data_IF_724096612519
#
_entry.id   IF_724096612519
#
_cell.length_a   1.000
_cell.length_b   1.000
_cell.length_c   1.000
_cell.angle_alpha   90.00
_cell.angle_beta   90.00
_cell.angle_gamma   90.00
#
_symmetry.space_group_name_H-M   'P 1'
#
loop_
_entity.id
_entity.type
_entity.pdbx_description
1 polymer ?
#
# COMPACT_ATOMS: atom_id res chain seq x y z
N UNK A 1 -18.60 -10.92 4.74
CA UNK A 1 -19.64 -10.18 3.75
C UNK A 1 -18.38 -9.04 3.07
N UNK A 2 -18.36 -9.17 1.56
CA UNK A 2 -17.92 -8.04 1.00
C UNK A 2 -18.91 -6.90 0.71
N UNK A 3 -18.82 -6.13 1.14
CA UNK A 3 -19.77 -4.89 0.53
C UNK A 3 -18.71 -4.18 -0.90
N UNK A 4 -19.43 -4.52 -2.18
CA UNK A 4 -18.85 -3.86 -3.00
C UNK A 4 -18.78 -2.41 -4.23
N UNK A 5 -18.97 -1.51 -4.32
CA UNK A 5 -19.24 -0.55 -5.23
C UNK A 5 -18.51 -0.63 -6.76
N UNK A 6 -19.55 -1.49 -7.12
CA UNK A 6 -19.17 -1.52 -8.62
C UNK A 6 -19.17 -0.30 -9.20
N UNK A 7 -18.01 0.18 -9.59
CA UNK A 7 -17.34 1.43 -10.26
C UNK A 7 -17.62 0.95 -12.08
N UNK A 8 -16.98 -0.22 -12.62
CA UNK A 8 -16.77 -0.59 -13.37
C UNK A 8 -17.43 -1.45 -14.22
N UNK A 9 -17.50 -1.82 -15.39
CA UNK A 9 -18.46 -3.14 -15.97
C UNK A 9 -17.45 -4.20 -16.48
N UNK A 10 -15.89 -4.01 -16.53
CA UNK A 10 -15.43 -4.84 -17.37
C UNK A 10 -13.94 -4.80 -16.95
N UNK A 11 -13.05 -5.73 -16.97
CA UNK A 11 -11.65 -5.68 -16.45
C UNK A 11 -10.69 -4.39 -17.11
N UNK A 12 -10.21 -3.94 -16.37
CA UNK A 12 -8.80 -2.81 -16.60
C UNK A 12 -7.62 -3.32 -17.16
N UNK A 13 -7.42 -2.81 -18.45
CA UNK A 13 -6.41 -3.35 -19.20
C UNK A 13 -5.00 -2.98 -18.82
N UNK A 14 -3.80 -2.85 -18.90
CA UNK A 14 -2.70 -2.27 -18.05
C UNK A 14 -1.93 -2.62 -18.93
N UNK A 15 -1.61 -1.41 -20.11
CA UNK A 15 -0.53 -1.39 -21.18
C UNK A 15 1.21 -1.64 -20.45
N UNK A 16 1.77 -2.48 -21.26
CA UNK A 16 3.03 -3.02 -20.67
C UNK A 16 3.97 -1.47 -20.53
N UNK A 17 4.20 -0.94 -19.62
CA UNK A 17 5.34 -0.17 -19.20
C UNK A 17 6.50 -0.65 -19.65
N UNK A 18 7.08 1.02 -20.41
CA UNK A 18 8.85 0.72 -20.59
C UNK A 18 9.52 0.59 -19.39
N UNK A 19 9.14 0.83 -18.01
CA UNK A 19 9.68 0.89 -16.79
C UNK A 19 8.58 0.21 -15.87
N UNK A 20 9.95 -0.71 -14.81
CA UNK A 20 9.29 -1.40 -13.85
C UNK A 20 8.12 -0.27 -12.95
N UNK A 21 7.02 -0.64 -12.48
CA UNK A 21 6.39 -0.21 -11.20
C UNK A 21 6.43 -1.36 -10.38
N UNK A 22 6.39 -0.80 -9.18
CA UNK A 22 6.79 -0.94 -8.41
C UNK A 22 5.55 -1.52 -7.16
N UNK A 23 4.81 -2.84 -6.79
CA UNK A 23 3.84 -2.18 -6.05
C UNK A 23 3.92 -2.15 -4.45
N UNK A 24 3.19 -1.59 -3.55
CA UNK A 24 2.83 -1.20 -2.27
C UNK A 24 2.60 -2.01 -1.10
N UNK A 25 3.89 -2.75 -0.62
CA UNK A 25 3.23 -3.91 0.32
C UNK A 25 3.56 -3.28 1.86
N UNK A 26 4.33 -2.51 1.77
CA UNK A 26 4.60 -1.72 3.03
C UNK A 26 3.10 -1.17 4.04
N UNK A 27 1.83 -0.73 2.83
CA UNK A 27 0.33 -0.62 3.63
C UNK A 27 0.37 1.14 3.70
N UNK A 28 1.58 1.66 3.89
CA UNK A 28 2.11 3.39 4.10
C UNK A 28 1.79 4.42 3.09
N UNK A 29 1.79 3.66 1.62
CA UNK A 29 2.01 4.27 0.28
C UNK A 29 1.00 5.34 0.56
N UNK A 30 0.78 6.79 0.29
CA UNK A 30 -0.37 7.59 -0.16
C UNK A 30 -0.88 7.41 -1.78
N UNK A 31 -0.18 6.62 -2.82
CA UNK A 31 -0.34 6.49 -4.12
C UNK A 31 -0.57 4.66 -4.05
N UNK A 32 -1.74 4.09 -3.68
CA UNK A 32 -1.90 2.76 -3.42
C UNK A 32 -2.48 2.52 -4.82
N UNK A 33 -2.29 1.34 -5.14
CA UNK A 33 -1.78 0.10 -5.36
C UNK A 33 -0.13 0.60 -5.64
N UNK A 34 0.18 1.71 -5.75
CA UNK A 34 1.61 1.80 -6.46
C UNK A 34 2.37 2.16 -5.05
N UNK A 35 3.98 1.71 -5.32
CA UNK A 35 5.12 2.12 -4.20
C UNK A 35 5.67 3.78 -4.59
N UNK A 36 5.15 4.67 -3.56
CA UNK A 36 6.01 6.11 -3.39
C UNK A 36 7.00 6.18 -2.59
N UNK A 37 7.39 4.91 -2.52
CA UNK A 37 9.01 5.50 -1.25
C UNK A 37 8.71 5.12 0.32
N UNK A 38 7.36 5.08 0.71
CA UNK A 38 6.76 5.37 2.17
C UNK A 38 7.80 4.06 2.68
N UNK A 39 8.44 3.04 2.24
CA UNK A 39 8.66 1.99 2.68
C UNK A 39 9.92 2.04 3.90
N UNK A 40 10.58 2.99 3.18
CA UNK A 40 11.60 3.17 3.43
C UNK A 40 11.90 4.01 5.59
N UNK A 41 10.11 4.38 5.50
CA UNK A 41 10.19 4.72 7.12
C UNK A 41 9.38 3.16 7.81
N UNK A 42 9.69 1.98 7.69
CA UNK A 42 9.32 0.80 8.31
C UNK A 42 10.33 -0.26 8.07
N UNK A 43 11.52 0.55 7.32
CA UNK A 43 12.47 -0.47 7.69
C UNK A 43 12.77 -1.03 8.96
N UNK A 44 12.89 -0.83 9.60
CA UNK A 44 13.24 -0.80 10.97
C UNK A 44 12.13 -1.67 11.78
N UNK A 45 11.20 -2.07 11.19
CA UNK A 45 10.06 -3.07 11.64
C UNK A 45 10.37 -4.42 11.91
N UNK A 46 9.89 -4.79 12.73
CA UNK A 46 10.24 -6.10 13.27
C UNK A 46 9.45 -7.77 12.42
N UNK A 47 10.09 -8.55 11.88
CA UNK A 47 8.85 -9.16 11.10
C UNK A 47 8.21 -9.73 12.18
N UNK A 48 6.80 -9.34 11.68
CA UNK A 48 5.75 -10.77 12.29
C UNK A 48 5.27 -9.88 13.78
N UNK A 49 5.31 -8.17 14.07
CA UNK A 49 4.65 -7.42 14.76
C UNK A 49 3.58 -6.83 14.32
N UNK A 50 2.87 -6.67 14.44
CA UNK A 50 1.62 -5.51 14.06
C UNK A 50 2.20 -3.74 14.28
N UNK A 51 1.89 -2.83 13.69
CA UNK A 51 2.25 -1.66 14.11
C UNK A 51 0.61 -0.89 13.37
N UNK A 52 0.56 0.06 14.36
CA UNK A 52 -1.25 0.66 14.09
C UNK A 52 -0.08 2.23 13.56
N UNK A 53 -0.43 3.06 13.52
CA UNK A 53 0.11 4.31 12.79
C UNK A 53 -1.16 5.61 12.97
N UNK A 54 -0.69 6.41 13.62
CA UNK A 54 -1.74 8.00 13.76
C UNK A 54 -1.74 8.42 12.67
N UNK A 55 -2.53 9.14 12.55
CA UNK A 55 -3.17 10.91 11.72
C UNK A 55 -2.01 11.53 11.18
N UNK A 56 -0.31 11.17 12.62
CA UNK A 56 0.32 12.29 12.55
C UNK A 56 1.54 11.25 12.07
N UNK A 57 1.37 10.71 11.58
CA UNK A 57 2.78 9.12 11.56
C UNK A 57 3.40 8.52 12.49
N UNK A 58 2.95 8.90 13.85
CA UNK A 58 3.70 8.18 14.97
C UNK A 58 2.59 6.68 15.12
N UNK A 59 3.65 5.81 15.67
CA UNK A 59 3.51 4.21 15.61
C UNK A 59 3.85 3.58 16.68
N UNK A 60 3.26 2.74 16.98
CA UNK A 60 2.32 1.81 18.24
C UNK A 60 2.93 0.34 17.78
N UNK A 61 3.24 -0.66 18.54
CA UNK A 61 3.08 -1.88 18.01
C UNK A 61 1.75 -2.42 18.87
N UNK A 62 1.04 -3.31 18.12
CA UNK A 62 -0.49 -3.46 18.61
C UNK A 62 -0.44 -5.11 18.66
#
# INVERSE_FOLDING_TARGET
MRKVVKLDKQPFEIEPQQRSVWICMCGLSKNQPFCDGSHKKVSDEEDGKTYEYDAEGHRREV
#
